data_IF_095531587148
#
_entry.id   IF_095531587148
#
_cell.length_a   1.000
_cell.length_b   1.000
_cell.length_c   1.000
_cell.angle_alpha   90.00
_cell.angle_beta   90.00
_cell.angle_gamma   90.00
#
_symmetry.space_group_name_H-M   'P 1'
#
loop_
_entity.id
_entity.type
_entity.pdbx_description
1 polymer ?
#
# COMPACT_ATOMS: atom_id res chain seq x y z
N UNK A 1 -13.89 48.65 -56.18
CA UNK A 1 -13.00 48.24 -55.20
C UNK A 1 -13.15 48.08 -53.44
N UNK A 2 -13.89 47.02 -53.26
CA UNK A 2 -13.61 46.90 -51.39
C UNK A 2 -12.79 46.51 -50.71
N UNK A 3 -12.86 46.50 -49.76
CA UNK A 3 -11.27 46.27 -48.66
C UNK A 3 -11.24 45.13 -48.31
N UNK A 4 -10.09 44.76 -48.05
CA UNK A 4 -9.36 43.95 -47.67
C UNK A 4 -9.79 43.28 -45.96
N UNK A 5 -10.99 42.43 -45.68
CA UNK A 5 -10.75 42.41 -44.50
C UNK A 5 -9.70 41.07 -43.80
N UNK A 6 -9.24 41.69 -42.85
CA UNK A 6 -8.40 41.16 -42.30
C UNK A 6 -8.42 39.88 -41.59
N UNK A 7 -7.52 39.28 -41.31
CA UNK A 7 -7.78 37.78 -40.70
C UNK A 7 -8.22 37.64 -39.48
N UNK A 8 -9.20 36.68 -38.86
CA UNK A 8 -9.43 36.81 -37.79
C UNK A 8 -8.94 35.08 -37.50
N UNK A 9 -8.35 35.15 -36.67
CA UNK A 9 -6.90 34.10 -35.95
C UNK A 9 -8.17 33.48 -34.91
N UNK A 10 -8.37 32.43 -35.32
CA UNK A 10 -8.24 31.13 -34.47
C UNK A 10 -8.02 31.33 -33.45
N UNK A 11 -8.41 31.45 -32.18
CA UNK A 11 -7.91 31.26 -30.94
C UNK A 11 -7.48 29.89 -30.12
N UNK A 12 -6.31 29.82 -30.63
CA UNK A 12 -5.81 28.21 -30.14
C UNK A 12 -5.70 28.45 -28.92
N UNK A 13 -6.20 27.99 -27.96
CA UNK A 13 -5.98 27.52 -26.87
C UNK A 13 -6.98 26.90 -26.02
N UNK A 14 -7.49 25.71 -26.19
CA UNK A 14 -7.80 24.82 -25.42
C UNK A 14 -7.03 24.65 -23.88
N UNK A 15 -7.05 24.88 -22.85
CA UNK A 15 -5.89 24.80 -21.82
C UNK A 15 -6.09 22.95 -21.60
N UNK A 16 -4.82 22.48 -22.33
CA UNK A 16 -4.48 21.19 -22.02
C UNK A 16 -3.81 21.56 -20.52
N UNK A 17 -4.46 21.88 -19.67
CA UNK A 17 -4.53 21.70 -17.96
C UNK A 17 -4.37 20.10 -17.89
N UNK A 18 -2.98 19.74 -17.90
CA UNK A 18 -2.46 18.42 -17.56
C UNK A 18 -3.82 17.35 -17.57
N UNK A 19 -3.88 16.58 -17.28
CA UNK A 19 -5.16 15.51 -16.65
C UNK A 19 -3.92 14.68 -15.61
N UNK A 20 -3.81 15.51 -14.65
CA UNK A 20 -2.62 15.34 -13.51
C UNK A 20 -3.54 14.43 -12.72
N UNK A 21 -3.85 13.22 -12.90
CA UNK A 21 -4.35 11.92 -12.31
C UNK A 21 -3.86 12.42 -10.76
N UNK A 22 -4.74 12.31 -9.90
CA UNK A 22 -4.93 13.11 -8.69
C UNK A 22 -4.29 11.85 -7.90
N UNK A 23 -2.99 13.12 -6.87
CA UNK A 23 -1.88 12.79 -6.27
C UNK A 23 -3.00 11.64 -5.11
N UNK A 24 -2.14 10.27 -5.48
CA UNK A 24 -2.81 9.25 -3.47
C UNK A 24 -2.59 10.04 -2.60
N UNK A 25 -3.84 10.27 -2.23
CA UNK A 25 -4.33 10.84 -0.66
C UNK A 25 -3.56 10.37 0.35
N UNK A 26 -3.10 9.64 0.38
CA UNK A 26 -2.16 9.30 1.90
C UNK A 26 -0.83 9.32 1.90
N UNK A 27 -0.86 10.39 2.67
CA UNK A 27 0.93 11.00 2.37
C UNK A 27 1.64 9.92 3.88
N UNK A 28 3.05 10.43 4.02
CA UNK A 28 3.76 9.71 5.00
C UNK A 28 4.41 11.01 5.78
N UNK A 29 4.34 11.05 7.04
CA UNK A 29 3.85 10.44 8.12
C UNK A 29 2.01 10.12 7.84
N UNK A 30 1.48 8.98 8.00
CA UNK A 30 0.23 8.61 7.72
C UNK A 30 -0.08 8.30 9.50
N UNK A 31 -1.62 9.05 9.98
CA UNK A 31 -1.86 8.11 10.85
C UNK A 31 -3.49 7.67 10.54
N UNK A 32 -4.11 6.47 11.16
CA UNK A 32 -5.87 6.42 10.19
C UNK A 32 -6.29 7.24 12.15
N UNK A 33 -7.69 7.52 11.47
CA UNK A 33 -8.30 8.71 12.59
C UNK A 33 -8.65 7.60 13.43
N UNK A 34 -8.77 7.89 14.77
CA UNK A 34 -9.23 8.06 16.17
C UNK A 34 -10.67 6.67 16.13
N UNK A 35 -11.53 7.31 15.43
CA UNK A 35 -12.40 6.55 15.37
C UNK A 35 -12.65 4.81 14.49
N UNK A 36 -11.22 4.79 14.00
CA UNK A 36 -11.23 3.74 13.05
C UNK A 36 -10.14 2.87 14.30
N UNK A 37 -9.55 3.30 15.00
CA UNK A 37 -8.47 2.70 15.91
C UNK A 37 -9.07 1.56 16.85
N UNK A 38 -8.59 0.44 16.66
CA UNK A 38 -9.42 -0.27 18.08
C UNK A 38 -8.79 -0.43 19.22
N UNK A 39 -7.06 0.20 19.05
CA UNK A 39 -6.87 0.55 20.83
C UNK A 39 -5.79 2.16 20.32
N UNK A 40 -5.71 2.69 21.60
CA UNK A 40 -4.42 3.39 20.98
C UNK A 40 -3.07 3.62 20.63
N UNK A 41 -2.78 3.60 19.61
CA UNK A 41 -1.55 3.87 18.78
C UNK A 41 -0.53 3.36 19.67
N UNK A 42 0.22 1.79 19.50
CA UNK A 42 1.59 1.72 19.93
C UNK A 42 2.91 2.80 19.89
N UNK A 43 3.51 2.85 20.81
CA UNK A 43 4.58 3.67 21.22
C UNK A 43 5.87 3.22 20.42
N UNK A 44 6.56 3.34 19.80
CA UNK A 44 8.16 3.14 18.93
C UNK A 44 8.44 2.09 19.91
N UNK A 45 8.72 2.86 21.44
CA UNK A 45 9.75 1.68 22.45
C UNK A 45 8.41 0.96 22.77
N UNK A 46 7.58 0.74 22.58
CA UNK A 46 6.44 -0.44 23.13
C UNK A 46 6.75 -1.54 21.93
N UNK A 47 6.73 -1.05 20.31
CA UNK A 47 6.96 -1.78 19.06
C UNK A 47 8.45 -2.54 19.76
N UNK A 48 9.60 -1.67 20.14
CA UNK A 48 10.81 -2.46 20.57
C UNK A 48 10.90 -3.53 21.35
N UNK A 49 10.04 -3.05 22.10
CA UNK A 49 9.98 -4.02 23.79
C UNK A 49 9.55 -5.10 23.58
N UNK A 50 9.07 -4.95 22.24
CA UNK A 50 7.97 -6.78 22.41
C UNK A 50 8.84 -7.81 21.89
N UNK A 51 8.19 -8.64 22.42
CA UNK A 51 8.78 -10.36 22.92
C UNK A 51 7.90 -11.51 21.85
N UNK A 52 6.82 -10.67 20.98
CA UNK A 52 6.36 -11.94 20.03
C UNK A 52 6.59 -11.65 19.05
N UNK A 53 7.64 -12.04 18.55
CA UNK A 53 8.59 -11.52 17.46
C UNK A 53 8.14 -12.60 15.90
N UNK A 54 7.03 -12.32 15.00
CA UNK A 54 5.84 -12.76 14.21
C UNK A 54 7.02 -13.50 12.44
N UNK A 55 8.06 -12.97 12.75
CA UNK A 55 9.54 -12.53 11.80
C UNK A 55 10.80 -11.76 11.85
N UNK A 56 11.35 -11.91 11.72
CA UNK A 56 12.75 -11.59 11.92
C UNK A 56 14.13 -11.84 10.26
N UNK A 57 14.13 -10.69 9.87
CA UNK A 57 15.16 -10.60 8.97
C UNK A 57 16.14 -9.42 9.06
N UNK A 58 16.93 -9.79 7.94
CA UNK A 58 18.18 -8.32 7.89
C UNK A 58 17.63 -7.24 8.41
N UNK A 59 17.07 -7.02 7.59
CA UNK A 59 16.35 -5.45 7.47
C UNK A 59 15.58 -4.94 8.03
N UNK A 60 14.63 -6.10 8.40
CA UNK A 60 13.12 -5.54 8.82
C UNK A 60 12.47 -6.93 9.82
N UNK A 61 11.88 -6.54 11.01
CA UNK A 61 11.45 -7.29 12.18
C UNK A 61 9.91 -6.99 11.92
N UNK A 62 8.69 -7.81 12.66
CA UNK A 62 7.51 -8.17 12.53
C UNK A 62 7.22 -8.29 13.72
N UNK A 63 6.58 -7.71 14.80
CA UNK A 63 6.35 -7.70 16.08
C UNK A 63 4.81 -7.74 16.69
N UNK A 64 4.33 -8.54 17.12
CA UNK A 64 2.71 -7.78 17.56
C UNK A 64 2.92 -7.09 18.85
N UNK A 65 1.59 -6.77 18.53
CA UNK A 65 1.76 -5.28 19.89
C UNK A 65 0.29 -5.16 20.72
N UNK A 66 0.52 -5.89 22.29
CA UNK A 66 -0.62 -5.86 22.28
C UNK A 66 -1.71 -6.96 21.96
N UNK A 67 -2.79 -7.19 21.94
CA UNK A 67 -4.29 -8.13 21.32
C UNK A 67 -4.86 -7.41 19.95
N UNK A 68 -4.13 -6.39 19.61
CA UNK A 68 -4.86 -5.75 18.25
C UNK A 68 -3.68 -5.43 16.79
N UNK A 69 -2.89 -5.40 17.68
CA UNK A 69 -1.41 -4.35 16.36
C UNK A 69 -0.40 -5.69 15.82
N UNK A 70 -0.13 -5.47 14.72
CA UNK A 70 1.44 -5.84 14.64
C UNK A 70 1.65 -4.39 13.96
N UNK A 71 3.36 -4.94 14.13
CA UNK A 71 4.62 -3.40 13.79
C UNK A 71 5.33 -3.97 13.37
N UNK A 72 5.45 -3.74 11.99
CA UNK A 72 6.94 -4.40 10.91
C UNK A 72 7.75 -3.19 10.86
N UNK A 73 8.92 -3.08 11.34
CA UNK A 73 9.90 -2.05 11.49
C UNK A 73 11.11 -2.72 10.89
N UNK A 74 11.73 -1.46 10.36
CA UNK A 74 13.39 -1.18 10.03
C UNK A 74 13.68 -0.72 9.10
N UNK A 75 14.38 -1.33 8.06
CA UNK A 75 14.76 -0.23 6.54
C UNK A 75 13.80 -0.49 5.59
N UNK A 76 12.76 -0.18 6.18
CA UNK A 76 11.70 -0.58 4.94
C UNK A 76 11.17 0.64 3.90
N UNK A 77 10.55 0.31 3.25
CA UNK A 77 9.70 1.24 1.65
C UNK A 77 8.32 1.60 2.05
N UNK A 78 7.90 2.62 2.92
CA UNK A 78 6.84 2.74 3.04
C UNK A 78 5.52 2.76 2.08
N UNK A 79 6.40 2.52 1.13
CA UNK A 79 5.26 2.38 0.16
C UNK A 79 4.36 1.06 0.40
N UNK A 80 4.78 0.20 0.59
CA UNK A 80 4.47 -0.84 1.39
C UNK A 80 3.35 -0.88 1.74
N UNK A 81 2.74 0.55 2.85
CA UNK A 81 1.71 0.51 3.66
C UNK A 81 0.65 1.20 3.38
N UNK A 82 1.21 2.30 1.58
CA UNK A 82 0.42 3.04 0.98
C UNK A 82 -0.31 2.02 0.24
N UNK A 83 0.15 1.23 -0.41
CA UNK A 83 -0.14 0.25 -1.21
C UNK A 83 -1.62 -1.04 -0.99
N UNK A 84 -0.63 -1.03 0.65
CA UNK A 84 -1.95 -1.94 1.21
C UNK A 84 -3.46 -0.98 1.56
N UNK A 85 -3.58 0.09 1.75
CA UNK A 85 -4.60 1.14 1.74
C UNK A 85 -5.28 1.60 0.25
N UNK A 86 -4.20 1.76 -0.86
CA UNK A 86 -4.41 1.78 -2.15
C UNK A 86 -5.44 0.35 -2.52
N UNK A 87 -4.86 -1.00 -2.14
CA UNK A 87 -5.50 -2.14 -2.77
C UNK A 87 -6.99 -2.21 -2.08
N UNK A 88 -7.18 -1.96 -1.13
CA UNK A 88 -8.46 -1.52 0.21
C UNK A 88 -9.35 -0.38 -0.52
N UNK A 89 -8.86 0.61 -0.73
CA UNK A 89 -10.22 1.25 -1.72
C UNK A 89 -10.52 0.77 -2.63
N UNK A 90 -9.72 0.16 -3.55
CA UNK A 90 -10.09 -0.01 -4.84
C UNK A 90 -10.48 -1.97 -5.46
N UNK A 91 -10.45 -2.46 -4.28
CA UNK A 91 -10.98 -3.77 -4.02
C UNK A 91 -11.79 -4.21 -3.36
N UNK A 92 -12.46 -5.42 -2.81
CA UNK A 92 -12.40 -6.12 -1.66
C UNK A 92 -11.75 -7.61 -1.62
N UNK A 93 -10.77 -7.34 -2.02
CA UNK A 93 -9.84 -8.36 -1.63
C UNK A 93 -9.15 -8.06 0.27
N UNK A 94 -9.43 -8.84 1.17
CA UNK A 94 -9.07 -8.60 2.48
C UNK A 94 -7.55 -8.28 2.34
N UNK A 95 -7.13 -7.09 2.55
CA UNK A 95 -5.85 -6.66 3.21
C UNK A 95 -6.01 -6.57 4.09
N UNK A 96 -4.64 -6.52 5.29
CA UNK A 96 -4.60 -5.48 6.95
C UNK A 96 -4.74 -4.36 6.72
N UNK A 97 -5.61 -4.09 7.45
CA UNK A 97 -5.47 -2.54 8.08
C UNK A 97 -5.00 -1.85 8.05
N UNK A 98 -4.02 -0.74 7.65
CA UNK A 98 -3.22 -0.02 8.23
C UNK A 98 -3.41 1.10 9.13
N UNK A 99 -3.08 1.41 10.19
CA UNK A 99 -3.01 2.08 11.20
C UNK A 99 -2.48 3.33 11.38
N UNK A 100 -0.91 2.74 11.48
CA UNK A 100 0.20 4.04 11.15
C UNK A 100 1.28 3.81 9.87
N UNK A 101 2.11 4.36 9.56
CA UNK A 101 3.30 4.29 8.94
C UNK A 101 3.93 6.14 9.32
N UNK A 102 5.31 5.50 9.82
CA UNK A 102 6.09 6.71 9.59
C UNK A 102 7.66 6.69 9.84
N UNK A 103 8.48 7.11 9.69
CA UNK A 103 9.40 6.97 10.15
C UNK A 103 10.44 7.88 11.34
N UNK A 104 11.08 7.00 11.89
CA UNK A 104 12.36 7.72 12.98
C UNK A 104 12.71 8.06 12.26
N UNK A 105 13.44 9.48 12.11
CA UNK A 105 14.90 10.29 11.01
C UNK A 105 15.94 10.00 11.99
N UNK A 106 15.77 10.08 13.50
CA UNK A 106 17.36 9.58 14.40
C UNK A 106 17.80 8.36 14.14
N UNK A 107 16.78 7.03 14.55
CA UNK A 107 17.45 5.71 14.40
C UNK A 107 17.42 5.20 12.23
N UNK A 108 16.88 6.17 11.54
CA UNK A 108 16.70 6.04 9.98
C UNK A 108 15.67 4.46 10.11
N UNK A 109 14.50 4.46 10.78
CA UNK A 109 13.74 3.26 10.85
C UNK A 109 12.19 3.33 10.38
N UNK A 110 11.61 2.95 9.88
CA UNK A 110 10.45 2.78 9.47
C UNK A 110 9.76 2.22 10.13
N UNK A 111 8.57 2.67 10.19
CA UNK A 111 7.31 1.68 10.98
C UNK A 111 6.01 1.82 9.81
N UNK A 112 5.78 0.61 9.66
CA UNK A 112 4.25 0.29 9.23
C UNK A 112 2.97 -0.56 10.91
N UNK A 113 2.50 -0.05 11.33
CA UNK A 113 1.21 -0.52 12.27
C UNK A 113 0.25 -0.95 11.47
N UNK A 114 0.49 -2.04 11.64
CA UNK A 114 -1.18 -2.84 10.91
C UNK A 114 -2.19 -3.56 12.34
N UNK A 115 -3.23 -3.91 11.66
CA UNK A 115 -4.25 -5.00 11.87
C UNK A 115 -3.24 -6.22 12.76
N UNK A 116 -4.09 -6.68 14.23
CA UNK A 116 -3.31 -8.11 14.12
C UNK A 116 -4.48 -9.12 13.78
N UNK A 117 -4.33 -9.79 12.67
CA UNK A 117 -5.21 -11.07 12.13
C UNK A 117 -4.71 -12.29 12.90
N UNK A 118 -5.75 -12.42 13.87
CA UNK A 118 -5.21 -14.12 14.61
C UNK A 118 -5.77 -15.19 13.37
N UNK A 119 -4.82 -16.06 13.41
CA UNK A 119 -5.15 -17.77 12.36
C UNK A 119 -3.73 -18.32 12.31
N UNK A 120 -3.81 -19.47 11.38
CA UNK A 120 -2.80 -20.21 10.94
C UNK A 120 -2.40 -20.11 9.63
N UNK A 121 -0.99 -19.70 9.41
CA UNK A 121 -0.78 -19.70 8.08
C UNK A 121 -1.02 -20.65 7.26
N UNK A 122 -1.71 -20.62 5.61
CA UNK A 122 -1.71 -21.71 4.60
C UNK A 122 -1.23 -22.77 4.95
N UNK A 123 0.67 -21.65 5.03
CA UNK A 123 1.62 -23.26 4.93
C UNK A 123 1.55 -24.36 5.93
N UNK A 124 1.12 -23.80 7.31
CA UNK A 124 1.32 -24.74 8.36
C UNK A 124 -0.20 -25.73 8.16
N UNK A 125 -0.71 -25.44 7.87
CA UNK A 125 -2.34 -26.41 7.68
C UNK A 125 -2.51 -26.88 6.33
N UNK A 126 -1.53 -26.55 5.43
CA UNK A 126 -2.04 -27.30 3.85
C UNK A 126 -1.89 -28.55 3.86
N UNK A 127 -0.83 -29.26 4.60
CA UNK A 127 -0.85 -30.62 4.30
C UNK A 127 -1.76 -31.58 5.25
N UNK A 128 -2.80 -30.92 5.96
CA UNK A 128 -3.71 -31.44 7.14
C UNK A 128 -5.51 -30.88 6.21
N UNK A 129 -4.97 -30.20 5.39
CA UNK A 129 -6.45 -30.09 4.63
C UNK A 129 -6.91 -31.00 3.55
N UNK A 130 -8.38 -31.44 3.25
CA UNK A 130 -8.39 -32.32 2.47
C UNK A 130 -8.90 -31.53 1.38
N UNK A 131 -9.13 -32.30 0.13
CA UNK A 131 -9.00 -32.13 -1.16
C UNK A 131 -9.95 -30.63 -1.43
N UNK A 132 -11.55 -30.82 -0.53
CA UNK A 132 -12.56 -30.27 -0.84
C UNK A 132 -11.81 -28.96 -0.38
N UNK A 133 -11.49 -29.18 1.20
CA UNK A 133 -11.27 -27.33 1.76
C UNK A 133 -9.93 -26.74 0.69
N UNK A 134 -9.08 -27.66 -0.26
CA UNK A 134 -7.98 -27.43 -0.78
C UNK A 134 -8.75 -26.68 -2.32
N UNK A 135 -9.52 -27.17 -2.32
CA UNK A 135 -10.67 -26.54 -3.97
C UNK A 135 -10.96 -25.11 -3.18
N UNK A 136 -11.54 -25.27 -2.02
CA UNK A 136 -12.15 -24.18 -1.73
C UNK A 136 -11.14 -23.00 -1.38
N UNK A 137 -10.14 -23.03 -0.89
CA UNK A 137 -9.35 -22.03 -0.57
C UNK A 137 -8.54 -21.52 -2.00
N UNK A 138 -8.08 -22.78 -2.87
CA UNK A 138 -7.62 -21.97 -4.33
C UNK A 138 -8.47 -21.63 -5.11
N UNK A 139 -9.70 -21.60 -5.21
CA UNK A 139 -10.84 -20.71 -5.48
C UNK A 139 -10.90 -19.54 -5.38
N UNK A 140 -10.72 -19.10 -3.72
CA UNK A 140 -10.65 -18.18 -3.05
C UNK A 140 -9.68 -17.34 -3.60
N UNK A 141 -8.65 -18.24 -3.61
CA UNK A 141 -7.16 -17.09 -4.02
C UNK A 141 -7.72 -16.98 -5.49
N UNK A 142 -7.82 -18.09 -6.08
CA UNK A 142 -8.22 -16.93 -7.55
C UNK A 142 -9.23 -16.00 -7.75
N UNK A 143 -9.85 -15.84 -7.32
CA UNK A 143 -11.65 -14.61 -6.87
C UNK A 143 -10.30 -13.86 -6.85
N UNK A 144 -9.53 -13.53 -5.45
CA UNK A 144 -8.43 -12.38 -5.12
C UNK A 144 -7.72 -11.83 -6.25
N UNK A 145 -6.94 -12.91 -6.37
CA UNK A 145 -5.93 -12.59 -8.06
C UNK A 145 -6.81 -11.85 -8.95
N UNK A 146 -7.62 -12.25 -9.26
CA UNK A 146 -8.12 -11.61 -10.24
C UNK A 146 -8.69 -10.22 -9.92
N UNK A 147 -9.62 -10.20 -8.75
CA UNK A 147 -9.74 -8.94 -7.93
C UNK A 147 -8.43 -7.77 -8.44
N UNK A 148 -7.49 -8.38 -7.71
CA UNK A 148 -6.27 -7.60 -7.77
C UNK A 148 -5.62 -6.95 -9.48
N UNK A 149 -5.95 -7.85 -10.37
CA UNK A 149 -5.60 -7.74 -11.62
C UNK A 149 -6.41 -6.61 -12.47
N UNK A 150 -7.86 -6.67 -11.56
CA UNK A 150 -8.75 -5.40 -12.49
C UNK A 150 -8.65 -4.06 -12.19
N UNK A 151 -7.73 -4.28 -10.83
CA UNK A 151 -7.91 -2.83 -10.48
C UNK A 151 -6.99 -2.00 -11.38
N UNK A 152 -7.04 -0.97 -11.64
CA UNK A 152 -6.81 0.10 -12.94
C UNK A 152 -5.73 0.37 -12.33
N UNK A 153 -4.47 0.83 -13.10
CA UNK A 153 -3.14 1.28 -12.35
C UNK A 153 -3.41 2.27 -13.14
N UNK A 154 -2.78 4.05 -12.13
CA UNK A 154 -3.33 5.19 -12.54
C UNK A 154 -2.24 5.56 -13.51
N UNK A 155 -1.09 4.91 -13.94
CA UNK A 155 -0.64 5.79 -14.79
C UNK A 155 0.07 4.26 -15.48
N UNK A 156 -0.06 3.20 -15.88
CA UNK A 156 1.05 2.16 -16.19
C UNK A 156 1.59 1.63 -15.23
N UNK A 157 2.40 1.29 -15.73
CA UNK A 157 4.14 0.73 -15.27
C UNK A 157 4.74 1.57 -14.30
N UNK A 158 4.22 2.13 -13.15
CA UNK A 158 4.36 2.85 -11.94
C UNK A 158 3.98 2.44 -10.62
N UNK A 159 4.52 3.19 -9.64
CA UNK A 159 4.21 3.32 -8.37
C UNK A 159 2.97 4.31 -8.17
N UNK A 160 2.65 3.92 -7.07
CA UNK A 160 1.47 5.19 -6.27
C UNK A 160 2.16 6.63 -6.67
N UNK A 161 1.36 7.88 -7.35
CA UNK A 161 1.86 8.60 -7.88
C UNK A 161 3.17 9.27 -9.20
N UNK A 162 2.85 7.87 -9.63
CA UNK A 162 3.96 8.14 -10.95
C UNK A 162 5.34 7.79 -10.34
N UNK A 163 5.38 7.20 -9.49
CA UNK A 163 6.76 7.23 -8.75
C UNK A 163 7.49 6.07 -9.60
N UNK A 164 8.82 5.54 -10.03
CA UNK A 164 9.66 4.63 -10.90
C UNK A 164 9.14 3.23 -9.29
N UNK A 165 9.24 2.67 -10.23
CA UNK A 165 8.85 1.02 -9.56
C UNK A 165 9.82 0.88 -9.05
N UNK A 166 10.42 1.03 -7.47
CA UNK A 166 11.55 0.28 -6.56
C UNK A 166 11.85 -1.23 -7.38
N UNK A 167 12.47 -1.53 -8.65
CA UNK A 167 12.89 -3.05 -8.93
C UNK A 167 14.20 -2.58 -9.76
N UNK A 168 15.18 -3.42 -9.62
CA UNK A 168 16.41 -3.35 -10.12
C UNK A 168 16.29 -3.57 -11.53
N UNK A 169 15.23 -4.10 -12.09
CA UNK A 169 14.58 -5.06 -13.62
C UNK A 169 14.43 -3.44 -14.47
N UNK A 170 13.64 -2.51 -13.72
CA UNK A 170 13.11 -1.28 -14.83
C UNK A 170 13.91 -0.13 -14.37
N UNK A 171 15.03 0.16 -13.96
CA UNK A 171 15.98 0.91 -13.85
C UNK A 171 16.37 1.25 -14.68
N UNK A 172 16.03 2.89 -15.88
CA UNK A 172 16.84 3.04 -16.51
C UNK A 172 17.15 4.93 -15.67
N UNK A 173 18.70 5.05 -16.30
CA UNK A 173 19.18 6.40 -15.83
C UNK A 173 18.33 7.58 -16.44
N UNK A 174 17.92 8.42 -15.92
CA UNK A 174 17.88 9.31 -16.51
C UNK A 174 18.37 10.50 -17.31
#
# INVERSE_FOLDING_TARGET
MPPMQRRQSVPATADVAAVISPKFAVSIPYYAPAAALPAALPTTAEIKRSVEVLSQRSTAKVVTVGSHFVAKYGRLNLEEGRMMIFVQQHSQVPVLRVFALYRDDEEETSYIVMERIHGQTLKVIWDTLDDQQNIVITTQLREYIGQLRRIESPCGYCGLDKTPLPTYILWTPI
#
